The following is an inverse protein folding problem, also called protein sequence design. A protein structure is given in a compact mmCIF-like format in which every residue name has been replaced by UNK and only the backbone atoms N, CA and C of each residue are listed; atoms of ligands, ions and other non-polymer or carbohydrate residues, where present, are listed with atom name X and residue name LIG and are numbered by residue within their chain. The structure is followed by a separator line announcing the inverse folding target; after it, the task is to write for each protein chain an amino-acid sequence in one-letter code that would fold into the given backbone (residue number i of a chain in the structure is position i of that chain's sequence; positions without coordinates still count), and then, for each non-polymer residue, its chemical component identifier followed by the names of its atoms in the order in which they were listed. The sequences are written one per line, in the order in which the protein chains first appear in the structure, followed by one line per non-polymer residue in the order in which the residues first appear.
data_IF_625680143123
#
_entry.id   IF_625680143123
#
_cell.length_a   1.000
_cell.length_b   1.000
_cell.length_c   1.000
_cell.angle_alpha   90.00
_cell.angle_beta   90.00
_cell.angle_gamma   90.00
#
_symmetry.space_group_name_H-M   'P 1'
#
loop_
_entity.id
_entity.type
_entity.pdbx_description
1 polymer ?
#
# COMPACT_ATOMS: atom_id res chain seq x y z
N UNK A 1 4.54 30.64 -19.73
CA UNK A 1 6.66 30.19 -19.43
C UNK A 1 6.41 28.95 -18.82
N UNK A 2 6.41 27.89 -19.25
CA UNK A 2 6.20 27.10 -18.42
C UNK A 2 5.53 26.33 -17.49
N UNK A 3 4.60 25.67 -18.10
CA UNK A 3 3.56 24.78 -17.32
C UNK A 3 4.90 23.26 -16.92
N UNK A 4 5.34 23.28 -16.02
CA UNK A 4 6.19 22.20 -15.91
C UNK A 4 5.14 20.61 -15.16
N UNK A 5 5.43 20.32 -16.95
CA UNK A 5 4.66 18.67 -16.98
C UNK A 5 5.29 17.87 -15.07
N UNK A 6 4.46 17.75 -14.05
CA UNK A 6 4.38 16.42 -13.28
C UNK A 6 3.92 15.45 -13.65
N UNK A 7 4.85 14.89 -14.17
CA UNK A 7 4.77 13.63 -14.91
C UNK A 7 4.98 12.33 -13.35
N UNK A 8 3.44 12.19 -13.59
CA UNK A 8 3.63 11.25 -12.35
C UNK A 8 4.46 10.26 -12.14
N UNK A 9 5.32 10.55 -11.39
CA UNK A 9 7.13 9.66 -11.00
C UNK A 9 6.48 8.44 -11.33
N UNK A 10 6.80 7.39 -12.34
CA UNK A 10 6.58 6.14 -11.82
C UNK A 10 7.35 5.33 -11.31
N UNK A 11 6.03 5.09 -9.66
CA UNK A 11 6.52 4.32 -8.54
C UNK A 11 6.91 3.09 -8.76
N UNK A 12 8.76 3.10 -9.06
CA UNK A 12 9.18 1.98 -9.11
C UNK A 12 8.81 0.91 -8.27
N UNK A 13 8.39 0.01 -8.70
CA UNK A 13 8.10 -1.06 -7.57
C UNK A 13 9.29 -1.83 -7.23
N UNK A 14 9.95 -0.91 -6.12
CA UNK A 14 11.05 -1.98 -5.74
C UNK A 14 10.81 -3.31 -5.37
N UNK A 15 10.01 -4.03 -5.08
CA UNK A 15 9.83 -5.42 -4.69
C UNK A 15 8.30 -6.00 -5.12
N UNK A 16 8.88 -7.19 -5.82
CA UNK A 16 7.65 -7.84 -6.22
C UNK A 16 7.46 -9.46 -5.46
N UNK A 17 5.53 -9.00 -5.16
CA UNK A 17 5.91 -10.67 -3.90
C UNK A 17 5.58 -12.01 -4.93
N UNK A 18 6.52 -12.82 -3.87
CA UNK A 18 7.53 -13.88 -4.76
C UNK A 18 8.83 -13.78 -5.44
N UNK A 19 8.93 -12.81 -5.09
CA UNK A 19 10.75 -12.74 -6.32
C UNK A 19 11.28 -13.51 -5.76
N UNK A 20 12.84 -14.30 -6.44
CA UNK A 20 13.65 -14.67 -5.92
C UNK A 20 14.56 -13.72 -4.93
N UNK A 21 14.75 -14.30 -3.86
CA UNK A 21 15.68 -13.55 -3.02
C UNK A 21 17.33 -14.09 -3.20
N UNK A 22 17.55 -14.73 -3.90
CA UNK A 22 18.90 -15.16 -3.33
C UNK A 22 20.09 -14.42 -3.78
N UNK A 23 19.97 -13.11 -4.32
CA UNK A 23 20.66 -11.75 -4.73
C UNK A 23 20.64 -10.90 -3.60
N UNK A 24 19.84 -10.87 -2.39
CA UNK A 24 19.59 -9.80 -2.10
C UNK A 24 20.50 -10.41 -0.60
N UNK A 25 20.84 -8.88 0.40
CA UNK A 25 21.51 -9.22 1.33
C UNK A 25 20.91 -8.83 2.84
N UNK A 26 20.92 -9.59 3.46
CA UNK A 26 20.07 -9.79 4.59
C UNK A 26 19.65 -8.35 5.23
N UNK A 27 20.52 -7.03 4.60
CA UNK A 27 20.23 -5.66 4.99
C UNK A 27 19.22 -4.99 4.29
N UNK A 28 18.95 -5.65 3.17
CA UNK A 28 17.87 -5.31 2.20
C UNK A 28 16.68 -6.18 2.10
N UNK A 29 16.89 -7.37 2.95
CA UNK A 29 15.83 -8.49 3.64
C UNK A 29 14.72 -7.35 4.61
N UNK A 30 15.50 -6.79 4.83
CA UNK A 30 14.92 -6.03 6.66
C UNK A 30 14.21 -5.00 5.94
N UNK A 31 14.63 -4.15 4.93
CA UNK A 31 14.41 -2.41 4.95
C UNK A 31 12.89 -3.31 3.98
N UNK A 32 13.01 -4.24 3.44
CA UNK A 32 11.80 -4.36 2.79
C UNK A 32 10.52 -4.99 3.41
N UNK A 33 10.96 -5.78 4.45
CA UNK A 33 10.01 -6.45 5.55
C UNK A 33 9.37 -5.71 6.39
N UNK A 34 10.44 -4.30 6.47
CA UNK A 34 9.85 -2.64 7.14
C UNK A 34 8.69 -2.32 6.17
N UNK A 35 9.34 -1.97 4.83
CA UNK A 35 8.26 -1.81 4.37
C UNK A 35 6.98 -2.13 3.64
N UNK A 36 7.24 -3.56 3.16
CA UNK A 36 5.78 -4.29 3.84
C UNK A 36 4.95 -4.71 4.39
N UNK A 37 5.22 -4.39 5.61
CA UNK A 37 4.77 -4.26 7.02
C UNK A 37 4.01 -2.82 7.15
N UNK A 38 4.92 -1.65 7.33
CA UNK A 38 3.50 -0.37 6.78
C UNK A 38 3.19 -0.54 5.80
N UNK A 39 3.31 -1.12 4.54
CA UNK A 39 2.19 -1.30 3.91
C UNK A 39 0.83 -2.45 3.79
N UNK A 40 0.83 -3.00 4.78
CA UNK A 40 0.25 -4.05 5.38
C UNK A 40 -0.79 -3.28 6.26
N UNK A 41 0.02 -2.11 7.36
CA UNK A 41 -0.92 -1.66 8.40
C UNK A 41 -1.73 -0.25 7.20
N UNK A 42 -1.18 0.23 6.53
CA UNK A 42 -2.02 1.06 5.59
C UNK A 42 -2.86 0.02 4.84
N UNK A 43 -3.08 -0.73 4.45
CA UNK A 43 -4.20 -1.45 3.63
C UNK A 43 -5.09 -2.15 4.63
N UNK A 44 -4.74 -2.57 6.08
CA UNK A 44 -5.97 -3.06 7.22
C UNK A 44 -6.61 -1.76 7.77
N UNK A 45 -5.81 -0.01 7.94
CA UNK A 45 -6.74 0.66 7.96
C UNK A 45 -7.50 1.23 6.62
N UNK A 46 -7.17 1.17 5.96
CA UNK A 46 -7.94 1.62 4.43
C UNK A 46 -9.76 0.63 4.47
N UNK A 47 -8.92 -1.24 4.96
CA UNK A 47 -9.96 -2.31 5.15
C UNK A 47 -10.91 -1.56 5.96
N UNK A 48 -10.53 -0.57 7.67
CA UNK A 48 -11.38 -0.86 8.76
C UNK A 48 -12.32 0.71 8.29
N UNK A 49 -11.93 1.47 8.03
CA UNK A 49 -12.38 2.56 7.31
C UNK A 49 -13.40 2.32 6.09
N UNK A 50 -13.62 1.33 5.61
CA UNK A 50 -14.59 1.12 4.69
C UNK A 50 -15.16 0.19 5.30
N UNK A 51 -14.95 -0.53 6.03
CA UNK A 51 -16.16 -1.53 6.72
C UNK A 51 -16.92 -0.71 7.77
N UNK A 52 -16.12 -0.12 8.27
CA UNK A 52 -17.13 1.28 9.12
C UNK A 52 -18.07 1.55 8.37
N UNK A 53 -18.15 2.32 7.01
CA UNK A 53 -18.67 2.78 5.86
C UNK A 53 -19.16 2.27 5.74
N UNK A 54 -19.54 1.29 4.80
CA UNK A 54 -20.65 -0.28 4.36
C UNK A 54 -21.56 -0.43 5.76
N UNK A 55 -20.77 -0.22 6.82
CA UNK A 55 -21.67 -1.07 7.84
C UNK A 55 -22.74 0.64 8.67
N UNK A 56 -22.44 1.49 8.44
CA UNK A 56 -22.43 2.89 8.74
C UNK A 56 -24.11 3.32 7.21
N UNK A 57 -23.42 2.73 6.61
CA UNK A 57 -24.57 2.96 5.27
C UNK A 57 -25.72 1.74 5.35
N UNK A 58 -25.37 0.27 5.46
CA UNK A 58 -26.50 -0.62 6.17
C UNK A 58 -26.98 -0.53 7.02
N UNK A 59 -26.90 0.14 8.04
CA UNK A 59 -27.77 0.23 9.34
C UNK A 59 -28.73 1.40 9.00
N UNK A 60 -28.32 2.41 7.99
CA UNK A 60 -28.99 3.47 7.57
C UNK A 60 -30.30 2.88 6.22
N UNK A 61 -30.05 2.12 5.53
CA UNK A 61 -30.90 1.52 4.65
C UNK A 61 -31.99 0.16 5.65
N UNK A 62 -31.45 0.29 6.96
CA UNK A 62 -32.79 -1.23 6.86
C UNK A 62 -33.90 -0.60 7.80
N UNK A 63 -33.47 0.75 7.93
CA UNK A 63 -35.05 1.07 8.55
C UNK A 63 -36.79 1.21 7.40
#
# INVERSE_FOLDING_TARGET
MAIFDDEPRKVTVEHQIGQDLSTLSLHELEERIAALKQEVARLEQAKTSKAASLSAASAFFKT
#
